data_IF_350724015938
#
_entry.id   IF_350724015938
#
_cell.length_a   1.000
_cell.length_b   1.000
_cell.length_c   1.000
_cell.angle_alpha   90.00
_cell.angle_beta   90.00
_cell.angle_gamma   90.00
#
_symmetry.space_group_name_H-M   'P 1'
#
loop_
_entity.id
_entity.type
_entity.pdbx_description
1 polymer ?
#
# COMPACT_ATOMS: atom_id res chain seq x y z
N UNK A 1 -25.33 22.47 6.85
CA UNK A 1 -23.95 22.03 7.16
C UNK A 1 -23.81 20.44 5.97
N UNK A 2 -22.60 20.30 5.65
CA UNK A 2 -22.16 19.49 4.84
C UNK A 2 -20.95 18.70 5.01
N UNK A 3 -20.49 17.16 5.21
CA UNK A 3 -19.88 16.78 5.60
C UNK A 3 -19.57 15.73 4.27
N UNK A 4 -18.51 15.49 3.84
CA UNK A 4 -17.36 14.71 3.31
C UNK A 4 -16.34 13.73 4.42
N UNK A 5 -16.99 12.16 4.15
CA UNK A 5 -15.76 11.64 5.23
C UNK A 5 -14.62 11.07 4.18
N UNK A 6 -13.71 11.26 4.36
CA UNK A 6 -12.63 10.24 3.66
C UNK A 6 -12.14 9.49 4.97
N UNK A 7 -12.46 8.14 4.45
CA UNK A 7 -12.29 6.62 5.29
C UNK A 7 -11.02 5.82 4.85
N UNK A 8 -9.79 6.28 5.66
CA UNK A 8 -8.62 5.10 5.27
C UNK A 8 -8.22 3.98 6.36
N UNK A 9 -7.14 3.36 5.97
CA UNK A 9 -7.08 1.57 6.50
C UNK A 9 -6.44 2.08 8.01
N UNK A 10 -5.36 2.71 7.64
CA UNK A 10 -4.31 3.22 8.64
C UNK A 10 -4.61 4.67 8.49
N UNK A 11 -3.45 5.08 9.89
CA UNK A 11 -3.16 6.15 10.79
C UNK A 11 -2.30 7.38 9.83
N UNK A 12 -1.03 6.08 8.64
CA UNK A 12 -0.28 7.21 7.92
C UNK A 12 -0.80 7.58 6.38
N UNK A 13 -2.06 6.90 6.67
CA UNK A 13 -2.80 6.93 4.86
C UNK A 13 -4.08 7.93 5.53
N UNK A 14 -4.28 8.39 6.42
CA UNK A 14 -5.22 9.63 7.08
C UNK A 14 -4.42 10.82 7.20
N UNK A 15 -2.70 10.89 7.47
CA UNK A 15 -2.18 11.76 7.71
C UNK A 15 -1.81 12.03 5.98
N UNK A 16 -1.75 11.43 5.21
CA UNK A 16 -1.93 11.49 3.39
C UNK A 16 -2.76 12.50 2.34
N UNK A 17 -3.73 11.57 3.41
CA UNK A 17 -5.16 12.33 3.05
C UNK A 17 -5.16 14.05 3.41
N UNK A 18 -5.00 14.52 4.78
CA UNK A 18 -5.10 15.82 5.03
C UNK A 18 -3.68 15.97 4.07
N UNK A 19 -2.37 15.59 4.09
CA UNK A 19 -1.67 16.83 3.39
C UNK A 19 -1.97 16.87 1.89
N UNK A 20 -2.68 15.97 1.21
CA UNK A 20 -2.96 15.70 0.27
C UNK A 20 -4.04 17.36 0.21
N UNK A 21 -5.45 16.82 1.02
CA UNK A 21 -6.26 17.54 1.09
C UNK A 21 -6.09 18.93 1.10
N UNK A 22 -4.96 19.70 1.92
CA UNK A 22 -4.31 20.48 2.22
C UNK A 22 -3.98 21.38 1.19
N UNK A 23 -2.86 20.62 0.46
CA UNK A 23 -2.40 21.13 -0.32
C UNK A 23 -3.18 21.26 -2.09
N UNK A 24 -3.89 20.87 -1.69
CA UNK A 24 -5.05 20.71 -3.28
C UNK A 24 -5.53 21.81 -2.76
N UNK A 25 -6.63 21.88 -1.75
CA UNK A 25 -7.69 23.02 -1.18
C UNK A 25 -7.38 24.12 -1.31
N UNK A 26 -5.71 24.50 -0.78
CA UNK A 26 -4.90 25.82 -0.54
C UNK A 26 -5.01 26.10 -2.53
N UNK A 27 -4.90 26.10 -2.84
CA UNK A 27 -4.94 26.32 -4.24
C UNK A 27 -5.99 25.98 -5.77
N UNK A 28 -6.68 25.11 -5.10
CA UNK A 28 -8.42 24.97 -5.79
C UNK A 28 -9.49 25.26 -5.27
N UNK A 29 -9.19 25.18 -3.61
CA UNK A 29 -10.40 25.84 -3.03
C UNK A 29 -10.83 27.32 -2.87
N UNK A 30 -12.20 27.12 -3.52
CA UNK A 30 -12.89 28.77 -3.49
C UNK A 30 -13.70 29.27 -2.17
N UNK A 31 -13.42 28.23 -1.29
CA UNK A 31 -14.75 28.45 -0.01
C UNK A 31 -13.77 27.50 1.10
N UNK A 32 -14.40 28.47 2.61
CA UNK A 32 -13.69 27.76 3.82
C UNK A 32 -14.35 26.08 4.46
N UNK A 33 -13.34 25.29 4.32
CA UNK A 33 -13.69 24.09 4.80
C UNK A 33 -13.06 23.31 6.16
N UNK A 34 -13.73 23.23 7.46
CA UNK A 34 -13.04 22.92 8.17
C UNK A 34 -13.05 21.21 8.08
N UNK A 35 -11.66 21.41 8.41
CA UNK A 35 -10.66 20.06 8.94
C UNK A 35 -10.74 18.82 9.81
N UNK A 36 -11.75 18.48 9.74
CA UNK A 36 -11.83 17.16 11.33
C UNK A 36 -10.70 15.94 10.93
N UNK A 37 -9.57 15.71 12.40
CA UNK A 37 -8.46 14.72 11.95
C UNK A 37 -9.63 14.04 13.16
N UNK A 38 -9.48 12.72 12.91
CA UNK A 38 -10.24 11.78 13.48
C UNK A 38 -9.51 10.13 13.90
N UNK A 39 -8.06 10.39 14.06
CA UNK A 39 -7.49 9.04 14.21
C UNK A 39 -6.13 9.16 15.62
N UNK A 40 -5.48 7.96 15.23
CA UNK A 40 -4.78 7.95 16.29
C UNK A 40 -5.06 7.99 17.89
N UNK A 41 -6.58 7.84 18.19
CA UNK A 41 -6.65 7.74 19.24
C UNK A 41 -7.40 9.11 19.75
N UNK A 42 -8.01 10.08 18.82
CA UNK A 42 -8.69 10.74 18.74
C UNK A 42 -9.95 10.55 17.80
N UNK A 43 -10.62 10.85 19.17
CA UNK A 43 -12.25 10.68 18.23
C UNK A 43 -13.13 11.77 18.07
N UNK A 44 -12.49 12.83 18.57
CA UNK A 44 -13.21 14.18 18.49
C UNK A 44 -14.29 14.47 19.45
N UNK A 45 -14.92 15.63 19.08
CA UNK A 45 -16.14 16.16 20.39
C UNK A 45 -17.25 16.69 19.33
N UNK A 46 -18.29 17.23 19.58
CA UNK A 46 -19.51 18.01 19.08
C UNK A 46 -19.01 19.18 19.21
N UNK A 47 -18.25 19.69 20.08
CA UNK A 47 -17.54 20.76 20.13
C UNK A 47 -16.45 21.19 18.91
N UNK A 48 -15.98 20.41 18.58
CA UNK A 48 -14.70 20.31 17.42
C UNK A 48 -15.42 20.28 15.95
N UNK A 49 -16.91 20.35 15.26
CA UNK A 49 -17.01 20.52 14.47
C UNK A 49 -18.19 21.44 14.63
N UNK A 50 -17.23 22.52 13.67
CA UNK A 50 -18.01 23.69 13.08
C UNK A 50 -19.41 23.98 12.16
N UNK A 51 -19.84 24.73 12.51
CA UNK A 51 -21.13 24.91 11.57
C UNK A 51 -20.50 24.84 9.82
N UNK A 52 -20.91 24.55 8.60
CA UNK A 52 -20.44 24.75 7.47
C UNK A 52 -19.96 23.49 7.02
N UNK A 53 -19.24 23.97 6.32
CA UNK A 53 -17.97 22.36 5.04
C UNK A 53 -17.56 22.04 6.01
N UNK A 54 -17.49 20.48 6.35
CA UNK A 54 -16.72 19.78 7.00
C UNK A 54 -15.85 18.97 6.11
N UNK A 55 -14.78 18.40 6.19
CA UNK A 55 -13.74 17.09 5.47
C UNK A 55 -13.34 16.88 6.79
N UNK A 56 -14.23 15.42 6.82
CA UNK A 56 -13.40 14.43 8.03
C UNK A 56 -12.78 13.45 7.54
N UNK A 57 -11.74 13.53 8.02
CA UNK A 57 -10.75 12.20 7.62
C UNK A 57 -10.57 11.27 9.04
N UNK A 58 -10.67 9.50 8.91
CA UNK A 58 -11.45 9.42 9.44
C UNK A 58 -10.56 7.65 9.44
N UNK A 59 -9.66 7.21 10.41
CA UNK A 59 -9.34 5.77 10.41
C UNK A 59 -10.68 4.63 10.66
N UNK A 60 -10.08 3.23 9.67
CA UNK A 60 -11.69 2.24 10.38
C UNK A 60 -11.11 2.14 11.92
N UNK A 61 -9.91 2.19 11.84
CA UNK A 61 -9.80 1.59 13.79
C UNK A 61 -10.99 2.65 14.68
N UNK A 62 -10.43 3.59 14.45
CA UNK A 62 -11.43 5.06 14.88
C UNK A 62 -13.00 5.20 14.64
N UNK A 63 -12.92 4.64 13.44
CA UNK A 63 -14.66 4.27 12.90
C UNK A 63 -15.01 3.64 13.84
N UNK A 64 -14.89 2.33 14.61
CA UNK A 64 -14.43 1.36 14.63
C UNK A 64 -14.61 1.58 16.47
N UNK A 65 -14.05 2.30 16.99
CA UNK A 65 -13.84 2.37 18.24
C UNK A 65 -15.13 3.43 18.58
N UNK A 66 -15.58 4.26 17.69
CA UNK A 66 -16.37 5.54 17.27
C UNK A 66 -17.79 4.03 18.05
N UNK A 67 -18.23 3.87 17.02
CA UNK A 67 -18.73 2.65 17.02
C UNK A 67 -19.50 2.11 18.46
N UNK A 68 -18.49 1.58 19.14
CA UNK A 68 -18.64 1.07 20.94
C UNK A 68 -18.12 2.27 22.00
N UNK A 69 -18.24 3.53 21.87
CA UNK A 69 -18.21 4.25 22.58
C UNK A 69 -19.76 4.31 23.36
N UNK A 70 -18.89 5.09 24.71
CA UNK A 70 -20.17 5.45 25.50
C UNK A 70 -19.87 6.71 25.80
N UNK A 71 -18.81 7.46 25.24
CA UNK A 71 -18.29 8.94 25.10
C UNK A 71 -19.64 10.21 24.86
N UNK A 72 -20.49 10.27 25.22
CA UNK A 72 -21.82 11.18 24.83
C UNK A 72 -21.29 12.16 23.35
N UNK A 73 -19.94 13.00 23.80
CA UNK A 73 -19.66 14.07 23.21
C UNK A 73 -19.51 13.16 21.84
N UNK A 74 -18.96 11.93 21.93
CA UNK A 74 -18.65 11.29 20.43
C UNK A 74 -19.43 10.88 20.04
N UNK A 75 -20.58 10.27 21.03
CA UNK A 75 -21.62 9.94 20.11
C UNK A 75 -22.43 11.18 19.63
N UNK A 76 -22.23 12.40 19.82
CA UNK A 76 -22.90 13.47 19.28
C UNK A 76 -22.48 13.68 17.47
N UNK A 77 -21.16 13.68 17.76
CA UNK A 77 -20.14 14.10 17.20
C UNK A 77 -20.89 13.37 15.79
N UNK A 78 -20.86 11.77 16.13
CA UNK A 78 -21.13 11.13 15.19
C UNK A 78 -22.06 11.11 14.40
N UNK A 79 -23.61 11.18 15.46
CA UNK A 79 -24.67 11.31 14.96
C UNK A 79 -24.73 12.46 13.87
N UNK A 80 -24.40 13.61 14.20
CA UNK A 80 -24.28 14.94 13.38
C UNK A 80 -23.60 15.09 12.15
N UNK A 81 -22.03 14.21 12.22
CA UNK A 81 -21.42 13.88 10.90
C UNK A 81 -22.44 12.66 9.92
N UNK A 82 -22.85 11.84 10.70
CA UNK A 82 -23.96 11.06 9.49
C UNK A 82 -24.70 11.91 9.11
N UNK A 83 -25.59 12.18 10.05
CA UNK A 83 -26.57 13.42 9.73
C UNK A 83 -26.15 14.53 8.57
N UNK A 84 -25.15 14.88 8.60
CA UNK A 84 -24.85 15.94 7.15
C UNK A 84 -23.94 15.16 6.11
N UNK A 85 -23.19 13.76 6.35
CA UNK A 85 -22.70 13.26 5.63
C UNK A 85 -23.34 12.95 3.89
N UNK A 86 -22.40 14.05 2.75
CA UNK A 86 -23.36 13.77 1.84
C UNK A 86 -22.40 12.65 0.99
N UNK A 87 -21.33 12.45 1.06
CA UNK A 87 -19.73 12.24 0.14
C UNK A 87 -19.31 11.30 1.55
N UNK A 88 -18.98 9.75 0.76
CA UNK A 88 -18.19 8.97 1.43
C UNK A 88 -17.10 8.81 0.25
N UNK A 89 -15.31 9.18 0.84
CA UNK A 89 -14.62 8.82 -0.12
C UNK A 89 -13.78 7.09 0.66
N UNK A 90 -13.65 6.21 0.27
CA UNK A 90 -12.98 4.98 0.86
C UNK A 90 -11.52 4.62 0.28
N UNK A 91 -10.83 4.89 0.83
CA UNK A 91 -9.62 4.39 0.65
C UNK A 91 -8.90 3.26 0.37
N UNK A 92 -8.04 2.30 -0.63
CA UNK A 92 -7.70 1.13 -0.36
C UNK A 92 -9.43 0.47 -0.47
N UNK A 93 -10.15 0.71 -1.06
CA UNK A 93 -11.57 0.31 -1.60
C UNK A 93 -11.89 -0.97 -1.46
N UNK A 94 -10.69 -1.91 -2.12
CA UNK A 94 -10.74 -3.31 -1.83
C UNK A 94 -10.72 -4.01 -0.86
N UNK A 95 -9.81 -3.30 0.24
CA UNK A 95 -10.05 -3.61 1.74
C UNK A 95 -11.48 -3.76 2.35
N UNK A 96 -12.34 -3.14 1.63
CA UNK A 96 -13.68 -3.02 2.11
C UNK A 96 -14.87 -3.98 2.82
N UNK A 97 -14.18 -5.15 2.33
CA UNK A 97 -15.08 -6.40 2.27
C UNK A 97 -15.45 -7.21 4.22
N UNK A 98 -13.98 -6.85 4.98
CA UNK A 98 -14.05 -6.91 5.93
C UNK A 98 -15.38 -6.83 7.11
N UNK A 99 -15.90 -7.74 7.52
CA UNK A 99 -17.71 -7.76 8.20
C UNK A 99 -17.40 -6.51 8.90
N UNK A 100 -16.17 -6.22 9.57
CA UNK A 100 -15.74 -4.79 10.17
C UNK A 100 -15.89 -3.63 9.58
N UNK A 101 -15.17 -3.76 8.43
CA UNK A 101 -15.59 -2.42 7.43
C UNK A 101 -16.91 -2.06 6.91
N UNK A 102 -17.65 -3.06 6.30
CA UNK A 102 -18.83 -3.09 6.19
C UNK A 102 -19.70 -2.20 7.20
N UNK A 103 -19.54 -2.92 8.07
CA UNK A 103 -20.01 -2.54 9.57
C UNK A 103 -19.87 -1.00 9.93
N UNK A 104 -18.31 -0.57 9.64
CA UNK A 104 -17.94 0.56 9.96
C UNK A 104 -18.37 2.03 8.78
N UNK A 105 -18.70 1.74 7.14
CA UNK A 105 -19.06 2.03 6.53
C UNK A 105 -21.06 2.66 6.73
N UNK A 106 -21.39 1.75 6.90
CA UNK A 106 -23.01 1.35 7.42
C UNK A 106 -23.20 2.54 8.39
N UNK A 107 -21.84 2.36 9.36
CA UNK A 107 -22.34 3.37 10.54
C UNK A 107 -21.95 4.82 10.17
N UNK A 108 -21.13 5.22 9.40
CA UNK A 108 -20.75 6.53 8.94
C UNK A 108 -22.41 6.90 7.79
N UNK A 109 -22.66 6.45 7.20
CA UNK A 109 -23.49 6.39 6.11
C UNK A 109 -25.63 6.60 6.69
N UNK A 110 -25.68 7.79 5.82
CA UNK A 110 -26.81 6.94 6.01
C UNK A 110 -27.80 7.04 4.49
N UNK A 111 -28.96 6.71 4.66
CA UNK A 111 -29.45 6.42 3.11
C UNK A 111 -29.52 7.75 1.88
N UNK A 112 -29.12 7.44 0.71
CA UNK A 112 -28.75 8.67 -0.18
C UNK A 112 -27.22 9.37 0.47
N UNK A 113 -26.53 8.75 1.19
CA UNK A 113 -24.97 9.39 0.99
C UNK A 113 -24.36 8.54 -0.19
N UNK A 114 -23.43 9.40 -0.69
CA UNK A 114 -22.69 9.47 -2.20
C UNK A 114 -21.47 8.29 -1.63
N UNK A 115 -21.20 6.95 -2.52
CA UNK A 115 -19.80 6.61 -2.04
C UNK A 115 -18.66 6.59 -3.06
N UNK A 116 -17.81 6.95 -3.31
CA UNK A 116 -16.49 6.61 -3.86
C UNK A 116 -15.64 5.53 -3.15
N UNK A 117 -15.38 4.44 -3.78
CA UNK A 117 -14.06 3.89 -3.82
C UNK A 117 -12.83 4.24 -4.73
N UNK A 118 -11.81 4.27 -3.89
CA UNK A 118 -10.41 4.53 -4.87
C UNK A 118 -9.75 3.53 -4.40
N UNK A 119 -9.47 2.48 -5.53
CA UNK A 119 -8.07 1.66 -5.73
C UNK A 119 -7.87 1.70 -6.58
N UNK A 120 -6.12 1.35 -6.82
CA UNK A 120 -5.33 0.75 -7.66
C UNK A 120 -5.88 -1.02 -8.38
N UNK A 121 -6.40 -1.70 -7.40
CA UNK A 121 -6.53 -3.60 -7.76
C UNK A 121 -8.46 -3.57 -7.68
N UNK A 122 -8.97 -2.93 -8.13
CA UNK A 122 -10.54 -3.51 -8.18
C UNK A 122 -11.43 -4.34 -8.20
N UNK A 123 -10.47 -5.35 -7.71
CA UNK A 123 -10.53 -6.37 -7.77
C UNK A 123 -10.06 -7.71 -6.19
N UNK A 124 -9.96 -8.74 -5.74
CA UNK A 124 -9.30 -9.65 -4.92
C UNK A 124 -9.50 -10.54 -5.66
N UNK A 125 -7.37 -11.02 -5.49
CA UNK A 125 -6.85 -12.59 -5.81
C UNK A 125 -7.51 -13.13 -6.81
N UNK A 126 -6.67 -13.60 -7.67
CA UNK A 126 -5.92 -14.57 -8.37
C UNK A 126 -6.91 -14.28 -9.75
N UNK A 127 -5.99 -15.79 -10.39
CA UNK A 127 -5.96 -16.07 -12.31
C UNK A 127 -7.71 -16.21 -12.50
N UNK A 128 -8.24 -16.37 -11.44
CA UNK A 128 -9.77 -16.43 -12.17
C UNK A 128 -10.92 -15.21 -12.17
N UNK A 129 -11.10 -14.60 -12.70
CA UNK A 129 -11.83 -13.45 -12.97
C UNK A 129 -13.46 -13.73 -12.16
N UNK A 130 -14.10 -14.65 -11.46
CA UNK A 130 -15.27 -15.00 -10.89
C UNK A 130 -14.99 -15.28 -9.64
N UNK A 131 -14.06 -14.57 -9.07
CA UNK A 131 -14.39 -14.41 -7.37
C UNK A 131 -15.41 -13.30 -6.80
N UNK A 132 -15.75 -14.22 -5.39
CA UNK A 132 -16.91 -14.12 -5.31
C UNK A 132 -17.21 -12.56 -4.40
N UNK A 133 -15.77 -12.33 -4.11
CA UNK A 133 -15.32 -11.18 -3.47
C UNK A 133 -15.22 -9.96 -4.58
N UNK A 134 -14.30 -10.55 -5.47
CA UNK A 134 -14.61 -9.01 -6.81
C UNK A 134 -15.88 -8.75 -7.01
N UNK A 135 -16.97 -9.64 -7.03
CA UNK A 135 -18.09 -9.82 -7.65
C UNK A 135 -18.97 -8.84 -6.42
N UNK A 136 -19.05 -8.99 -5.25
CA UNK A 136 -19.52 -8.37 -4.11
C UNK A 136 -18.84 -6.99 -3.91
N UNK A 137 -17.18 -6.75 -4.22
CA UNK A 137 -17.21 -5.17 -4.53
C UNK A 137 -17.33 -4.62 -5.10
N UNK A 138 -17.69 -5.25 -6.59
CA UNK A 138 -18.91 -4.24 -7.66
C UNK A 138 -20.29 -4.48 -7.25
N UNK A 139 -20.64 -5.34 -6.47
CA UNK A 139 -22.00 -4.77 -5.95
C UNK A 139 -22.13 -4.00 -5.04
N UNK A 140 -21.80 -3.45 -3.96
CA UNK A 140 -21.13 -2.61 -3.04
C UNK A 140 -21.08 -1.55 -3.50
N UNK A 141 -20.41 -0.89 -4.97
CA UNK A 141 -20.63 0.05 -5.85
C UNK A 141 -21.48 -0.20 -7.00
N UNK A 142 -22.65 -0.70 -6.98
CA UNK A 142 -23.70 -0.30 -7.86
C UNK A 142 -23.60 -0.99 -9.10
N UNK A 143 -21.88 -1.74 -9.11
CA UNK A 143 -21.56 -1.89 -10.44
C UNK A 143 -20.47 -1.05 -11.15
N UNK A 144 -20.78 0.11 -10.61
CA UNK A 144 -20.19 1.21 -11.07
C UNK A 144 -18.61 1.25 -10.87
N UNK A 145 -17.96 1.67 -12.15
CA UNK A 145 -16.71 1.21 -12.32
C UNK A 145 -15.93 2.69 -13.14
N UNK A 146 -14.92 3.25 -12.96
CA UNK A 146 -14.27 4.43 -13.12
C UNK A 146 -13.00 3.75 -13.63
N UNK A 147 -12.35 3.82 -15.14
CA UNK A 147 -11.66 3.23 -15.44
C UNK A 147 -10.99 4.51 -16.28
N UNK A 148 -9.85 4.50 -15.83
CA UNK A 148 -8.67 5.65 -16.49
C UNK A 148 -8.64 4.84 -18.15
N UNK A 149 -8.45 4.04 -18.47
CA UNK A 149 -8.09 3.16 -19.63
C UNK A 149 -9.32 3.63 -20.81
N UNK A 150 -10.47 4.02 -20.54
CA UNK A 150 -11.87 4.65 -21.17
C UNK A 150 -11.22 5.68 -21.81
N UNK A 151 -10.32 6.71 -20.74
CA UNK A 151 -9.89 7.97 -21.33
C UNK A 151 -8.90 8.03 -22.55
N UNK A 152 -8.21 6.92 -22.61
CA UNK A 152 -7.13 7.27 -23.54
C UNK A 152 -6.59 5.94 -24.71
N UNK A 153 -8.37 5.51 -24.77
CA UNK A 153 -8.51 4.77 -25.98
C UNK A 153 -8.07 3.62 -26.43
N UNK A 154 -6.91 3.28 -27.21
CA UNK A 154 -6.46 2.00 -27.76
C UNK A 154 -4.66 2.13 -26.87
N UNK A 155 -4.67 3.22 -26.07
CA UNK A 155 -2.89 3.12 -25.64
C UNK A 155 -3.39 2.85 -24.22
N UNK A 156 -2.17 1.80 -23.86
CA UNK A 156 -2.23 1.08 -22.56
C UNK A 156 -2.07 2.40 -21.08
N UNK A 157 -2.91 2.42 -20.13
CA UNK A 157 -2.91 3.79 -19.29
C UNK A 157 -1.64 3.97 -18.56
N UNK A 158 -0.69 2.49 -18.47
CA UNK A 158 0.81 2.62 -17.82
C UNK A 158 1.65 3.30 -19.19
N UNK A 159 1.44 2.80 -20.08
CA UNK A 159 2.36 3.57 -21.07
C UNK A 159 2.30 5.07 -21.50
N UNK A 160 1.40 5.22 -21.33
CA UNK A 160 0.49 6.77 -21.67
C UNK A 160 1.23 7.46 -19.99
N UNK A 161 0.74 7.39 -18.61
CA UNK A 161 1.55 7.74 -17.93
C UNK A 161 2.95 7.67 -18.01
N UNK A 162 3.82 6.93 -18.17
CA UNK A 162 5.19 6.93 -18.70
C UNK A 162 6.00 7.80 -19.32
N UNK A 163 5.15 7.76 -20.37
CA UNK A 163 5.43 8.75 -21.64
C UNK A 163 5.20 10.25 -21.58
N UNK A 164 4.39 10.35 -19.99
CA UNK A 164 3.96 11.60 -19.97
C UNK A 164 5.02 11.87 -18.45
N UNK A 165 5.83 11.10 -18.58
CA UNK A 165 6.93 11.24 -17.24
C UNK A 165 5.86 11.19 -15.67
N UNK A 166 4.91 11.11 -16.03
CA UNK A 166 3.75 10.87 -14.55
C UNK A 166 4.20 9.30 -13.75
N UNK A 167 4.64 8.60 -14.42
CA UNK A 167 5.09 6.99 -13.66
C UNK A 167 6.54 6.99 -14.04
N UNK A 168 7.55 6.35 -13.63
CA UNK A 168 9.11 6.06 -13.97
C UNK A 168 8.50 4.54 -15.00
N UNK A 169 9.80 4.75 -16.04
CA UNK A 169 9.83 3.09 -16.81
C UNK A 169 10.35 2.69 -15.92
N UNK A 170 9.75 1.24 -15.74
CA UNK A 170 10.08 -0.03 -14.94
C UNK A 170 11.51 -0.52 -15.74
N UNK A 171 12.46 -0.61 -15.22
CA UNK A 171 14.10 -2.21 -15.68
C UNK A 171 13.69 -3.08 -14.31
N UNK A 172 13.50 -4.34 -14.98
CA UNK A 172 13.07 -5.31 -14.05
C UNK A 172 14.53 -6.50 -14.26
N UNK A 173 15.12 -6.71 -13.05
CA UNK A 173 16.29 -7.41 -13.16
C UNK A 173 15.92 -8.82 -12.09
N UNK A 174 15.99 -9.95 -12.54
CA UNK A 174 15.16 -11.24 -11.85
C UNK A 174 16.77 -11.48 -10.94
N UNK A 175 16.46 -11.45 -9.92
CA UNK A 175 17.85 -11.72 -8.86
C UNK A 175 17.47 -13.30 -8.33
N UNK A 176 18.15 -14.32 -9.38
CA UNK A 176 17.85 -15.66 -9.40
C UNK A 176 18.96 -16.29 -7.83
N UNK A 177 17.69 -16.98 -7.46
CA UNK A 177 17.92 -17.72 -5.65
C UNK A 177 18.72 -19.16 -6.32
N UNK A 178 19.23 -20.13 -5.47
CA UNK A 178 19.31 -21.44 -6.03
C UNK A 178 18.72 -22.30 -4.67
N UNK A 179 18.00 -21.32 -4.11
CA UNK A 179 17.07 -22.02 -3.07
C UNK A 179 15.64 -22.56 -3.74
N UNK A 180 15.42 -23.91 -3.60
CA UNK A 180 14.36 -25.04 -3.92
C UNK A 180 13.45 -25.01 -2.82
N UNK A 181 12.07 -24.59 -2.68
CA UNK A 181 11.05 -25.02 -2.06
C UNK A 181 9.81 -26.27 -2.60
N UNK A 182 9.72 -27.37 -1.88
CA UNK A 182 8.64 -28.15 -2.34
C UNK A 182 7.39 -27.78 -1.69
N UNK A 183 6.14 -27.42 -2.38
CA UNK A 183 4.97 -27.00 -1.88
C UNK A 183 4.40 -28.45 -2.10
N UNK A 184 3.51 -28.54 -0.73
CA UNK A 184 2.80 -29.77 -0.82
C UNK A 184 1.04 -29.64 -1.31
N UNK A 185 0.27 -30.41 -1.57
CA UNK A 185 -0.80 -30.16 -2.23
C UNK A 185 -1.63 -28.72 -1.78
N UNK A 186 -1.75 -28.82 -0.57
CA UNK A 186 -2.65 -28.39 0.54
C UNK A 186 -2.06 -26.51 -0.13
N UNK A 187 -0.75 -26.69 -0.20
CA UNK A 187 0.05 -25.49 0.14
C UNK A 187 -0.13 -24.47 -0.96
N UNK A 188 -0.33 -25.10 -2.42
CA UNK A 188 -0.95 -25.25 -3.96
C UNK A 188 -2.07 -24.71 -3.82
N UNK A 189 -3.24 -25.72 -3.39
CA UNK A 189 -4.55 -25.03 -3.79
C UNK A 189 -4.71 -23.77 -3.11
N UNK A 190 -3.91 -23.58 -1.55
CA UNK A 190 -3.99 -21.62 -0.74
C UNK A 190 -3.61 -20.87 -1.81
N UNK A 191 -2.42 -21.14 -2.35
CA UNK A 191 -1.95 -20.17 -3.46
C UNK A 191 -2.76 -20.05 -4.25
N UNK A 192 -3.34 -21.18 -5.11
CA UNK A 192 -4.26 -21.03 -6.05
C UNK A 192 -5.82 -19.97 -5.52
N UNK A 193 -6.16 -20.14 -4.34
CA UNK A 193 -7.02 -19.24 -3.94
C UNK A 193 -6.29 -17.86 -3.74
N UNK A 194 -5.25 -17.33 -4.02
CA UNK A 194 -4.63 -16.51 -3.53
C UNK A 194 -4.66 -16.17 -1.53
N UNK A 195 -4.03 -17.13 -1.32
CA UNK A 195 -3.73 -16.95 -0.10
C UNK A 195 -1.95 -16.80 -0.20
N UNK A 196 -1.34 -16.51 0.94
CA UNK A 196 -0.18 -16.22 0.82
C UNK A 196 0.87 -17.61 1.09
N UNK A 197 1.95 -16.98 0.84
CA UNK A 197 2.88 -18.31 1.93
C UNK A 197 2.65 -18.71 3.05
N UNK A 198 2.70 -19.94 3.37
CA UNK A 198 2.75 -20.38 4.92
C UNK A 198 3.54 -19.90 5.60
N UNK A 199 3.79 -19.80 7.24
CA UNK A 199 5.00 -19.13 7.88
C UNK A 199 6.17 -20.29 7.72
N UNK A 200 5.71 -21.80 7.78
CA UNK A 200 6.80 -22.84 7.56
C UNK A 200 7.88 -22.52 6.03
N UNK A 201 7.09 -22.01 5.15
CA UNK A 201 7.75 -21.69 4.15
C UNK A 201 9.08 -20.32 4.24
N UNK A 202 7.81 -19.53 4.70
CA UNK A 202 8.32 -18.05 5.23
C UNK A 202 9.83 -17.98 5.46
N UNK A 203 9.42 -19.21 7.15
CA UNK A 203 10.98 -19.58 7.62
C UNK A 203 11.85 -20.24 7.21
N UNK A 204 11.28 -21.40 5.91
CA UNK A 204 12.71 -21.61 4.97
C UNK A 204 13.47 -20.52 4.29
N UNK A 205 12.77 -20.11 3.73
CA UNK A 205 13.27 -18.43 2.90
C UNK A 205 14.07 -17.93 3.57
N UNK A 206 13.78 -17.41 5.03
CA UNK A 206 14.37 -16.27 5.47
C UNK A 206 15.84 -17.29 5.88
N UNK A 207 15.94 -17.97 6.75
CA UNK A 207 16.79 -19.27 7.02
C UNK A 207 17.74 -19.66 6.16
N UNK A 208 17.60 -19.40 4.85
CA UNK A 208 18.32 -19.63 3.75
C UNK A 208 19.92 -18.76 4.00
N UNK A 209 20.80 -19.07 3.75
CA UNK A 209 22.02 -18.60 3.95
C UNK A 209 22.69 -17.96 2.81
N UNK A 210 22.69 -19.28 1.60
CA UNK A 210 23.05 -18.53 0.07
C UNK A 210 22.07 -17.81 -0.21
N UNK A 211 21.37 -17.95 -0.13
CA UNK A 211 20.16 -16.84 -0.48
C UNK A 211 20.02 -15.51 0.19
N UNK A 212 20.13 -15.41 1.49
CA UNK A 212 20.27 -14.00 2.11
C UNK A 212 21.80 -13.39 1.68
N UNK A 213 22.82 -14.33 1.58
CA UNK A 213 24.02 -14.02 1.23
C UNK A 213 23.77 -13.03 -0.71
N UNK A 214 23.25 -13.73 -1.33
CA UNK A 214 23.13 -12.99 -2.88
C UNK A 214 22.55 -12.00 -2.49
N UNK A 215 21.32 -11.76 -1.72
CA UNK A 215 20.22 -10.42 -1.91
C UNK A 215 21.58 -9.66 -1.07
N UNK A 216 22.01 -9.78 -0.21
CA UNK A 216 23.04 -8.95 0.57
C UNK A 216 24.15 -8.29 -0.59
N UNK A 217 25.21 -8.88 -1.32
CA UNK A 217 26.05 -8.43 -2.14
C UNK A 217 25.32 -7.93 -2.74
N UNK A 218 23.96 -8.24 -3.63
CA UNK A 218 23.25 -7.25 -4.43
C UNK A 218 22.86 -6.12 -3.60
N UNK A 219 22.30 -6.34 -2.77
CA UNK A 219 21.91 -5.31 -2.44
C UNK A 219 23.38 -3.86 -2.21
N UNK A 220 24.64 -4.17 -2.11
CA UNK A 220 25.72 -3.78 -1.71
C UNK A 220 26.18 -3.21 -3.13
N UNK A 221 26.12 -3.81 -4.17
CA UNK A 221 26.06 -3.57 -5.81
C UNK A 221 25.31 -2.38 -5.65
N UNK A 222 24.03 -2.25 -5.86
CA UNK A 222 23.23 -1.20 -6.45
C UNK A 222 23.18 -0.08 -4.85
N UNK A 223 23.97 -0.13 -3.94
CA UNK A 223 23.84 1.10 -3.15
C UNK A 223 25.49 1.89 -3.39
N UNK A 224 26.51 1.15 -3.79
CA UNK A 224 27.65 1.31 -4.02
C UNK A 224 27.84 1.88 -5.06
N UNK A 225 27.75 0.75 -5.75
CA UNK A 225 28.30 0.89 -7.61
C UNK A 225 27.09 1.70 -7.97
N UNK A 226 26.13 1.44 -8.47
CA UNK A 226 24.82 2.34 -8.67
C UNK A 226 24.41 3.64 -7.87
N UNK A 227 25.25 3.37 -6.44
CA UNK A 227 24.10 5.16 -5.88
C UNK A 227 22.37 5.18 -5.96
N UNK A 228 22.03 3.51 -5.95
CA UNK A 228 20.40 3.70 -5.69
C UNK A 228 19.49 4.32 -4.55
N UNK A 229 18.99 4.74 -4.38
CA UNK A 229 17.82 4.83 -3.21
C UNK A 229 16.84 3.56 -3.10
N UNK A 230 17.04 2.46 -2.09
CA UNK A 230 16.58 1.00 -2.27
C UNK A 230 15.27 1.32 -0.84
N UNK A 231 14.25 0.85 -1.68
CA UNK A 231 12.79 -0.28 -0.77
C UNK A 231 13.79 -1.49 -0.64
N UNK A 232 13.24 -2.24 0.45
CA UNK A 232 13.51 -3.36 -0.01
C UNK A 232 12.57 -4.09 0.79
N UNK A 233 11.46 -4.75 0.16
CA UNK A 233 10.60 -5.56 1.05
C UNK A 233 11.00 -7.27 1.26
N UNK A 234 11.19 -7.26 2.73
CA UNK A 234 11.73 -8.18 3.14
C UNK A 234 10.24 -9.62 3.94
N UNK A 235 10.80 -10.45 3.69
CA UNK A 235 9.95 -11.71 4.01
C UNK A 235 9.37 -11.53 5.79
N UNK A 236 9.93 -11.34 6.45
CA UNK A 236 9.61 -11.30 7.64
C UNK A 236 10.52 -10.22 8.59
N UNK A 237 10.22 -9.92 9.72
CA UNK A 237 10.27 -8.97 10.77
C UNK A 237 12.06 -8.82 11.11
N UNK A 238 12.51 -10.42 11.31
CA UNK A 238 13.81 -10.99 11.27
C UNK A 238 14.43 -10.42 10.00
N UNK A 239 14.63 -10.73 9.12
CA UNK A 239 15.09 -10.77 7.91
C UNK A 239 15.14 -9.32 7.47
N UNK A 240 13.88 -8.58 7.51
CA UNK A 240 14.12 -6.87 7.26
C UNK A 240 15.60 -6.51 8.52
N UNK A 241 15.45 -6.58 9.81
CA UNK A 241 16.22 -6.76 10.98
C UNK A 241 17.75 -6.68 10.78
N UNK A 242 17.67 -8.25 9.72
CA UNK A 242 18.91 -9.26 9.62
C UNK A 242 19.60 -8.20 8.01
N UNK A 243 19.05 -7.84 7.33
CA UNK A 243 19.63 -7.39 6.20
C UNK A 243 20.20 -6.13 6.91
N UNK A 244 19.53 -5.23 7.15
CA UNK A 244 19.78 -3.99 7.94
C UNK A 244 20.89 -3.97 8.69
N UNK A 245 21.02 -4.56 9.52
CA UNK A 245 22.22 -4.96 10.46
C UNK A 245 23.40 -5.28 9.57
N UNK A 246 23.42 -6.34 8.49
CA UNK A 246 24.64 -7.28 8.14
C UNK A 246 24.87 -5.89 7.10
N UNK A 247 24.17 -4.94 6.27
CA UNK A 247 24.37 -3.70 5.33
C UNK A 247 25.24 -2.73 6.05
N UNK A 248 24.59 -2.40 7.23
CA UNK A 248 25.23 -1.79 8.32
C UNK A 248 26.78 -1.94 8.51
N UNK A 249 26.44 -3.29 9.38
CA UNK A 249 28.30 -3.43 9.83
C UNK A 249 29.08 -3.87 8.59
N UNK A 250 28.68 -3.53 7.28
CA UNK A 250 29.24 -3.73 5.99
C UNK A 250 29.62 -2.53 5.60
N UNK A 251 29.79 -1.34 6.16
CA UNK A 251 29.60 0.38 6.14
C UNK A 251 28.32 0.80 5.03
N UNK A 252 27.21 -0.09 4.67
CA UNK A 252 25.84 0.78 4.28
C UNK A 252 25.07 1.48 5.11
N UNK A 253 25.08 2.24 5.49
CA UNK A 253 23.79 2.56 6.16
C UNK A 253 22.38 2.11 5.72
N UNK A 254 21.72 1.78 6.77
CA UNK A 254 20.71 1.04 6.09
C UNK A 254 19.73 0.80 7.54
N UNK A 255 18.40 1.29 7.97
CA UNK A 255 17.37 0.95 8.52
C UNK A 255 16.17 0.15 8.67
N UNK A 256 15.97 -0.64 9.35
CA UNK A 256 14.61 -1.28 9.08
C UNK A 256 13.14 -1.00 9.83
N UNK A 257 12.42 -0.78 9.45
CA UNK A 257 11.19 -0.73 10.03
C UNK A 257 9.99 -1.83 9.48
N UNK A 258 9.71 -2.22 10.84
CA UNK A 258 8.18 -3.45 10.71
C UNK A 258 7.57 -2.92 11.31
N UNK A 259 6.28 -3.28 12.08
CA UNK A 259 4.91 -4.25 12.26
C UNK A 259 5.41 -3.55 13.54
N UNK A 260 6.34 -4.19 14.28
CA UNK A 260 6.91 -4.24 15.91
C UNK A 260 7.91 -3.00 15.98
N UNK A 261 7.88 -2.21 14.99
CA UNK A 261 8.65 -0.68 15.38
C UNK A 261 7.50 0.44 15.88
N UNK A 262 7.66 1.14 16.39
CA UNK A 262 6.90 2.05 17.68
C UNK A 262 6.95 3.59 16.76
N UNK A 263 5.76 4.17 16.58
CA UNK A 263 5.33 4.84 15.57
C UNK A 263 6.60 5.77 15.49
N UNK A 264 7.45 6.38 16.66
CA UNK A 264 8.07 7.76 16.67
C UNK A 264 9.49 7.09 15.77
N UNK A 265 10.04 5.71 16.23
CA UNK A 265 10.89 4.93 15.21
C UNK A 265 10.67 5.31 14.14
N UNK A 266 9.17 4.71 13.55
CA UNK A 266 8.92 4.84 12.20
C UNK A 266 8.91 6.07 11.19
N UNK A 267 8.64 7.04 12.25
CA UNK A 267 8.57 8.31 11.73
C UNK A 267 9.62 9.15 11.59
N UNK A 268 11.20 9.03 12.52
CA UNK A 268 12.41 8.81 12.30
C UNK A 268 13.34 8.71 11.41
N UNK A 269 12.67 6.97 10.99
CA UNK A 269 13.49 6.54 9.87
C UNK A 269 12.97 7.13 8.55
N UNK A 270 11.19 7.14 8.45
CA UNK A 270 10.96 7.55 7.18
C UNK A 270 11.56 8.54 6.68
N UNK A 271 11.72 9.81 7.70
CA UNK A 271 11.99 11.46 7.69
C UNK A 271 13.41 11.06 7.15
N UNK A 272 14.47 10.54 8.14
CA UNK A 272 15.90 10.29 7.45
C UNK A 272 15.83 9.70 6.21
N UNK A 273 15.43 8.83 5.74
CA UNK A 273 15.52 8.23 4.32
C UNK A 273 15.03 9.02 3.40
N UNK A 274 13.89 10.09 3.27
CA UNK A 274 13.48 11.29 2.82
C UNK A 274 14.28 12.27 2.49
N UNK A 275 15.06 12.50 3.80
CA UNK A 275 15.70 13.34 3.75
C UNK A 275 17.60 12.59 3.14
N UNK A 276 18.05 11.63 2.32
CA UNK A 276 18.66 10.72 2.13
C UNK A 276 20.29 10.72 2.66
N UNK A 277 19.88 10.68 3.99
CA UNK A 277 20.86 11.11 5.00
C UNK A 277 21.56 9.27 5.38
N UNK A 278 20.32 7.87 4.77
CA UNK A 278 20.72 6.87 4.13
C UNK A 278 20.21 6.40 3.05
N UNK A 279 20.94 4.95 2.62
CA UNK A 279 20.26 4.52 1.04
C UNK A 279 19.30 3.34 0.78
N UNK A 280 18.95 2.62 1.98
CA UNK A 280 18.30 1.36 1.86
C UNK A 280 17.58 1.24 2.70
N UNK A 281 16.54 1.21 3.00
CA UNK A 281 15.22 1.21 3.56
C UNK A 281 14.59 -0.15 3.84
N UNK A 282 14.73 -1.22 4.70
CA UNK A 282 14.22 -2.25 4.89
C UNK A 282 12.95 -2.62 5.35
N UNK A 283 11.64 -3.18 4.98
CA UNK A 283 10.93 -3.28 5.84
C UNK A 283 9.73 -4.36 5.52
N UNK A 284 8.99 -4.38 6.14
CA UNK A 284 7.81 -5.83 6.61
C UNK A 284 6.91 -5.24 7.42
N UNK A 285 5.71 -5.75 6.38
CA UNK A 285 4.22 -5.41 6.97
C UNK A 285 4.08 -3.81 7.15
N UNK A 286 4.38 -2.93 6.15
CA UNK A 286 4.11 -1.47 7.05
C UNK A 286 4.34 -0.36 5.99
N UNK A 287 5.12 -0.70 4.90
CA UNK A 287 5.14 0.29 3.64
C UNK A 287 4.76 -0.04 2.28
N UNK A 288 3.81 -1.28 2.16
CA UNK A 288 3.22 -1.70 0.96
C UNK A 288 1.94 -0.56 0.64
N UNK A 289 1.57 0.20 1.76
CA UNK A 289 0.75 1.14 1.32
C UNK A 289 0.88 2.45 2.65
N UNK A 290 0.47 3.44 1.78
CA UNK A 290 0.76 4.84 3.03
C UNK A 290 1.57 5.22 3.07
N UNK A 291 3.02 4.56 2.14
CA UNK A 291 4.07 5.31 2.12
C UNK A 291 4.58 6.19 0.82
N UNK A 292 4.75 7.29 0.74
CA UNK A 292 5.08 7.92 -0.76
C UNK A 292 6.80 8.90 -0.45
N UNK A 293 7.45 8.33 -1.72
CA UNK A 293 8.62 9.26 -1.17
C UNK A 293 9.19 8.84 -2.79
N UNK A 294 8.99 9.84 -3.50
CA UNK A 294 9.40 9.98 -4.90
C UNK A 294 10.74 9.78 -5.61
N UNK A 295 11.80 9.98 -4.71
CA UNK A 295 13.24 9.41 -4.93
C UNK A 295 13.57 8.53 -4.83
N UNK A 296 13.17 7.45 -4.91
CA UNK A 296 13.28 5.54 -4.31
C UNK A 296 12.99 5.55 -6.33
N UNK A 297 14.30 5.06 -6.31
CA UNK A 297 14.67 4.50 -8.01
C UNK A 297 15.42 3.41 -8.02
N UNK A 298 14.66 2.35 -6.87
CA UNK A 298 15.29 1.30 -6.99
C UNK A 298 14.25 0.35 -5.45
N UNK A 299 13.46 -0.73 -6.27
CA UNK A 299 12.35 -1.65 -5.15
C UNK A 299 13.04 -3.19 -5.71
N UNK A 300 13.35 -3.60 -4.38
CA UNK A 300 13.48 -4.60 -3.83
C UNK A 300 12.56 -5.61 -3.21
N UNK A 301 11.86 -6.87 -4.14
CA UNK A 301 11.10 -7.34 -3.12
C UNK A 301 12.15 -9.11 -2.82
N UNK A 302 12.07 -8.89 -1.66
CA UNK A 302 12.87 -10.19 -1.45
C UNK A 302 11.75 -11.07 -0.63
N UNK A 303 10.82 -10.91 -0.53
CA UNK A 303 9.70 -11.87 -0.02
C UNK A 303 8.82 -12.49 -1.08
N UNK A 304 8.86 -13.41 -1.27
CA UNK A 304 8.26 -14.28 -2.66
C UNK A 304 6.44 -14.04 -2.51
N UNK A 305 5.86 -13.52 -3.32
CA UNK A 305 4.49 -13.35 -3.31
C UNK A 305 3.99 -13.91 -4.20
N UNK A 306 2.59 -14.53 -4.40
CA UNK A 306 1.50 -14.96 -5.31
C UNK A 306 0.39 -14.00 -5.28
N UNK A 307 0.67 -12.68 -4.44
CA UNK A 307 -0.57 -12.25 -4.69
C UNK A 307 -0.18 -10.83 -5.53
N UNK A 308 -0.89 -10.75 -6.50
CA UNK A 308 -1.10 -9.33 -7.51
C UNK A 308 -0.66 -8.37 -6.67
N UNK A 309 -2.13 -7.83 -6.12
CA UNK A 309 -2.63 -6.57 -5.51
C UNK A 309 -0.81 -6.48 -4.49
N UNK A 310 -0.58 -7.51 -3.31
CA UNK A 310 0.44 -6.50 -2.61
C UNK A 310 1.83 -6.45 -3.72
N UNK A 311 1.89 -7.43 -5.07
CA UNK A 311 3.06 -6.65 -5.53
C UNK A 311 3.03 -5.65 -6.07
N UNK A 312 1.93 -5.47 -6.49
CA UNK A 312 1.13 -4.08 -7.25
C UNK A 312 1.48 -2.71 -5.88
N UNK A 313 1.77 -3.46 -5.37
CA UNK A 313 1.48 -2.57 -3.96
C UNK A 313 2.95 -1.94 -3.57
N UNK A 314 3.70 -3.02 -3.34
CA UNK A 314 5.43 -3.15 -3.49
C UNK A 314 5.99 -2.22 -4.75
N UNK A 315 5.94 -2.83 -5.95
CA UNK A 315 6.40 -1.98 -7.28
C UNK A 315 5.90 -0.49 -7.14
N UNK A 316 4.48 -0.36 -6.90
CA UNK A 316 4.33 1.20 -7.01
C UNK A 316 4.75 2.00 -5.98
N UNK A 317 5.96 2.22 -4.82
CA UNK A 317 6.05 2.78 -4.00
C UNK A 317 7.84 3.48 -5.15
N UNK A 318 7.98 2.65 -6.42
CA UNK A 318 8.98 2.81 -7.28
C UNK A 318 8.61 3.75 -8.07
N UNK A 319 7.34 4.24 -8.48
CA UNK A 319 7.02 4.57 -9.67
C UNK A 319 6.33 5.80 -10.07
N UNK A 320 7.33 6.85 -8.99
CA UNK A 320 7.39 8.31 -9.49
C UNK A 320 8.13 8.71 -10.29
N UNK A 321 7.30 9.06 -11.76
CA UNK A 321 7.88 9.75 -12.97
C UNK A 321 8.33 11.19 -12.27
N UNK A 322 9.24 11.98 -13.06
CA UNK A 322 9.95 12.96 -13.20
C UNK A 322 9.35 14.54 -12.49
N UNK A 323 7.92 13.98 -13.45
CA UNK A 323 6.32 15.43 -13.25
C UNK A 323 6.46 15.17 -11.45
N UNK A 324 6.52 14.20 -11.27
CA UNK A 324 5.87 13.94 -9.19
C UNK A 324 7.22 13.97 -8.20
N UNK A 325 8.64 14.49 -9.25
CA UNK A 325 9.56 14.70 -8.05
C UNK A 325 10.62 13.27 -8.14
N UNK A 326 10.17 12.57 -8.56
CA UNK A 326 10.33 11.22 -8.97
C UNK A 326 12.08 11.04 -10.05
N UNK A 327 12.12 9.78 -10.41
CA UNK A 327 12.68 9.40 -11.45
C UNK A 327 12.39 8.97 -13.00
N UNK A 328 12.89 8.86 -13.99
CA UNK A 328 13.23 8.46 -15.53
C UNK A 328 12.80 7.04 -15.49
N UNK A 329 13.31 6.50 -14.41
CA UNK A 329 13.39 5.05 -14.60
C UNK A 329 13.99 4.71 -13.43
N UNK A 330 13.37 3.55 -12.70
CA UNK A 330 13.12 2.70 -11.44
C UNK A 330 13.40 1.01 -11.47
N UNK A 331 14.59 0.95 -11.25
CA UNK A 331 14.84 -0.71 -10.95
C UNK A 331 14.07 -1.43 -9.96
N UNK A 332 13.59 -2.71 -10.88
CA UNK A 332 12.51 -3.46 -10.11
C UNK A 332 13.13 -4.86 -9.55
N UNK A 333 13.99 -5.59 -8.87
CA UNK A 333 14.62 -6.69 -8.48
C UNK A 333 13.87 -7.25 -7.69
N UNK A 334 13.79 -8.22 -8.27
CA UNK A 334 13.10 -9.71 -7.82
C UNK A 334 13.60 -10.80 -7.42
N UNK A 335 13.67 -10.87 -5.92
CA UNK A 335 14.24 -12.05 -5.83
C UNK A 335 13.54 -13.43 -6.13
N UNK A 336 14.05 -14.54 -6.94
CA UNK A 336 13.49 -15.42 -7.76
C UNK A 336 14.13 -16.82 -7.09
N UNK A 337 13.03 -17.23 -6.04
CA UNK A 337 13.33 -18.51 -5.23
C UNK A 337 12.30 -19.71 -6.32
N UNK A 338 13.51 -21.18 -6.49
CA UNK A 338 12.78 -21.99 -7.45
C UNK A 338 11.68 -22.71 -6.45
N UNK A 339 10.44 -22.67 -6.61
CA UNK A 339 9.10 -23.17 -5.82
C UNK A 339 8.90 -23.60 -6.70
N UNK A 340 8.62 -25.36 -6.13
CA UNK A 340 8.17 -25.97 -7.17
C UNK A 340 6.94 -26.34 -7.03
N UNK A 341 6.52 -25.96 -8.09
CA UNK A 341 4.71 -25.26 -7.97
C UNK A 341 4.27 -26.34 -9.32
N UNK A 342 2.66 -26.41 -9.27
CA UNK A 342 2.28 -26.65 -10.25
C UNK A 342 2.44 -25.55 -11.73
N UNK A 343 2.16 -26.16 -13.03
CA UNK A 343 2.84 -25.26 -13.86
C UNK A 343 2.24 -24.08 -14.28
N UNK A 344 0.94 -24.37 -13.72
CA UNK A 344 -0.29 -23.00 -13.73
C UNK A 344 -0.53 -22.15 -12.75
N UNK A 345 0.48 -21.83 -11.50
CA UNK A 345 0.72 -21.51 -10.25
C UNK A 345 1.95 -20.25 -11.08
N UNK A 346 1.70 -18.76 -10.98
CA UNK A 346 2.84 -18.06 -11.35
C UNK A 346 3.26 -17.08 -10.16
N UNK A 347 4.07 -16.67 -9.78
CA UNK A 347 4.56 -15.90 -8.57
C UNK A 347 3.55 -14.69 -9.50
N UNK A 348 3.52 -13.49 -8.99
CA UNK A 348 3.24 -12.75 -8.97
C UNK A 348 4.16 -11.85 -9.66
N UNK A 349 5.47 -11.63 -9.85
CA UNK A 349 6.38 -10.63 -11.30
C UNK A 349 5.84 -11.40 -12.22
N UNK A 350 6.21 -12.51 -12.46
CA UNK A 350 5.83 -13.25 -13.87
C UNK A 350 3.95 -12.55 -14.48
N UNK A 351 2.93 -12.08 -13.56
CA UNK A 351 1.98 -11.82 -14.00
C UNK A 351 1.63 -10.47 -14.75
N UNK A 352 3.28 -9.51 -14.69
CA UNK A 352 3.27 -8.14 -15.07
C UNK A 352 4.22 -8.28 -15.99
N UNK A 353 4.81 -9.57 -16.26
CA UNK A 353 5.89 -9.76 -17.24
C UNK A 353 5.69 -8.72 -19.18
N UNK A 354 3.92 -8.70 -19.54
CA UNK A 354 3.78 -8.57 -20.52
C UNK A 354 3.68 -6.89 -20.28
N UNK A 355 3.01 -6.17 -19.07
CA UNK A 355 2.49 -4.89 -18.88
C UNK A 355 3.62 -4.21 -19.38
N UNK A 356 5.00 -4.33 -18.51
CA UNK A 356 6.20 -3.77 -18.20
C UNK A 356 7.59 -3.69 -19.06
N UNK A 357 7.41 -4.70 -20.00
CA UNK A 357 8.13 -5.08 -21.20
C UNK A 357 7.45 -4.38 -22.45
N UNK A 358 7.12 -3.48 -23.02
CA UNK A 358 6.49 -2.77 -23.86
C UNK A 358 7.82 -2.30 -24.81
#
# INVERSE_FOLDING_TARGET
NFSVIWLAHTDELCEQAVESFDMGWSKLGSFEVNLLRLWGGNLGRISDMPDGINFAVISLQSAYSMMRTRNQHVEDLFTELRKNTKLLIIDEAHISKANTFESAINFLCKHGTKKIGLTATPGRHGLNSDNEETIELARFFEGNKIDISSEFGEVNAIDYLQNQGILSKVEQEPLLTNLTIQLNLNQQEKLANGEDLSQDIIKQVVNDEERNNTIIKHLQYLSKELNKKILVFAASVSHANMISAVLSATGIESRSITDKSSQQQRRAAIRDFKNEEFSVLCNFGVLSTGFDDPKINCVVIARPTFSVVLYSQMVGRGLRGIKNGGTEECLLVDVVDNLVTQPELKQAYNYFEGEWNG
#
